data_IF_147851257085
#
_entry.id   IF_147851257085
#
_cell.length_a   1.000
_cell.length_b   1.000
_cell.length_c   1.000
_cell.angle_alpha   90.00
_cell.angle_beta   90.00
_cell.angle_gamma   90.00
#
_symmetry.space_group_name_H-M   'P 1'
#
loop_
_entity.id
_entity.type
_entity.pdbx_description
1 polymer ?
#
# COMPACT_ATOMS: atom_id res chain seq x y z
N UNK A 1 -16.14 19.47 -0.63
CA UNK A 1 -15.01 18.51 -0.26
C UNK A 1 -16.40 17.87 -1.59
N UNK A 2 -15.86 17.20 -2.92
CA UNK A 2 -16.27 16.67 -3.89
C UNK A 2 -16.19 15.32 -3.26
N UNK A 3 -17.23 14.47 -2.68
CA UNK A 3 -17.27 12.92 -2.18
C UNK A 3 -17.08 11.82 -3.58
N UNK A 4 -17.90 12.68 -4.42
CA UNK A 4 -17.67 11.54 -5.72
C UNK A 4 -15.97 11.27 -6.37
N UNK A 5 -15.11 12.61 -5.82
CA UNK A 5 -13.73 12.47 -6.36
C UNK A 5 -13.31 11.54 -5.25
N UNK A 6 -13.51 11.50 -3.97
CA UNK A 6 -12.77 10.68 -3.07
C UNK A 6 -13.04 9.31 -2.93
N UNK A 7 -14.42 9.03 -3.52
CA UNK A 7 -14.86 7.81 -3.42
C UNK A 7 -14.58 7.13 -4.59
N UNK A 8 -14.38 7.68 -5.66
CA UNK A 8 -13.23 7.37 -7.34
C UNK A 8 -11.63 7.13 -6.60
N UNK A 9 -11.25 8.00 -6.11
CA UNK A 9 -9.95 7.92 -5.33
C UNK A 9 -9.63 6.06 -4.75
N UNK A 10 -10.57 5.85 -4.16
CA UNK A 10 -10.70 4.53 -3.18
C UNK A 10 -10.88 3.31 -4.04
N UNK A 11 -11.72 3.79 -4.78
CA UNK A 11 -12.23 3.02 -5.62
C UNK A 11 -11.46 2.11 -6.50
N UNK A 12 -11.10 3.06 -7.64
CA UNK A 12 -10.16 2.76 -8.89
C UNK A 12 -9.02 1.49 -8.89
N UNK A 13 -8.10 1.92 -7.71
CA UNK A 13 -7.31 0.51 -7.42
C UNK A 13 -8.32 -1.25 -7.10
N UNK A 14 -9.11 -1.15 -6.91
CA UNK A 14 -10.04 -2.22 -6.22
C UNK A 14 -10.82 -2.25 -7.27
N UNK A 15 -11.05 -1.51 -8.26
CA UNK A 15 -11.36 -2.45 -9.74
C UNK A 15 -9.82 -3.43 -10.65
N UNK A 16 -9.34 -2.52 -10.60
CA UNK A 16 -8.29 -3.66 -10.66
C UNK A 16 -8.12 -5.09 -10.51
N UNK A 17 -8.31 -5.46 -9.16
CA UNK A 17 -8.82 -6.79 -8.92
C UNK A 17 -9.93 -7.70 -9.34
N UNK A 18 -10.37 -7.17 -10.41
CA UNK A 18 -11.87 -7.84 -11.09
C UNK A 18 -11.11 -8.74 -12.21
N UNK A 19 -9.99 -8.27 -12.54
CA UNK A 19 -9.22 -8.84 -14.07
C UNK A 19 -8.44 -9.82 -13.25
N UNK A 20 -8.01 -9.73 -12.09
CA UNK A 20 -6.88 -11.25 -11.46
C UNK A 20 -7.18 -12.31 -12.15
N UNK A 21 -5.94 -12.51 -12.54
CA UNK A 21 -5.28 -13.81 -13.21
C UNK A 21 -4.14 -14.34 -12.33
N UNK A 22 -4.27 -15.73 -11.89
CA UNK A 22 -3.08 -16.53 -11.43
C UNK A 22 -1.63 -16.66 -12.35
N UNK A 23 -0.50 -16.29 -11.83
CA UNK A 23 0.73 -16.29 -12.59
C UNK A 23 1.12 -17.62 -12.70
N UNK A 24 1.06 -18.51 -11.66
CA UNK A 24 1.49 -19.87 -11.73
C UNK A 24 3.06 -20.41 -12.21
N UNK A 25 3.61 -18.96 -11.26
CA UNK A 25 5.07 -19.40 -11.33
C UNK A 25 6.03 -18.66 -12.80
N UNK A 26 4.81 -18.21 -13.62
CA UNK A 26 5.59 -17.80 -14.86
C UNK A 26 5.83 -16.37 -14.54
N UNK A 27 7.36 -15.36 -15.05
CA UNK A 27 7.33 -14.41 -14.72
C UNK A 27 6.16 -13.12 -14.79
N UNK A 28 6.93 -12.05 -14.90
CA UNK A 28 6.08 -10.83 -14.53
C UNK A 28 5.22 -10.18 -15.73
N UNK A 29 5.64 -10.44 -17.20
CA UNK A 29 5.28 -10.13 -18.15
C UNK A 29 3.89 -9.92 -18.94
N UNK A 30 3.04 -11.38 -18.67
CA UNK A 30 1.95 -11.25 -19.18
C UNK A 30 0.86 -11.10 -18.53
N UNK A 31 0.44 -10.73 -17.14
CA UNK A 31 -0.50 -10.03 -16.69
C UNK A 31 -0.92 -11.60 -15.53
N UNK A 32 -0.81 -12.82 -15.87
CA UNK A 32 -1.50 -13.67 -15.62
C UNK A 32 -2.07 -14.74 -16.44
N UNK A 33 -2.32 -15.95 -16.79
CA UNK A 33 -2.95 -16.90 -17.43
C UNK A 33 -4.67 -16.75 -17.26
N UNK A 34 -4.86 -17.23 -18.54
CA UNK A 34 -6.94 -17.41 -18.31
C UNK A 34 -6.86 -19.05 -18.21
N UNK A 35 -7.72 -19.56 -17.75
CA UNK A 35 -7.97 -20.76 -17.36
C UNK A 35 -7.49 -21.69 -18.73
N UNK A 36 -7.74 -21.15 -20.40
CA UNK A 36 -7.46 -22.36 -21.05
C UNK A 36 -5.44 -22.18 -21.02
N UNK A 37 -4.64 -21.44 -21.16
CA UNK A 37 -3.54 -21.18 -21.26
C UNK A 37 -3.31 -22.24 -19.65
N UNK A 38 -3.87 -21.93 -18.72
CA UNK A 38 -3.25 -22.94 -17.41
C UNK A 38 -3.87 -24.10 -18.02
N UNK A 39 -4.66 -24.73 -18.77
CA UNK A 39 -4.65 -25.99 -19.07
C UNK A 39 -4.03 -26.66 -20.18
N UNK A 40 -3.82 -25.48 -21.07
CA UNK A 40 -2.26 -25.93 -22.19
C UNK A 40 -1.03 -26.34 -21.42
N UNK A 41 -0.66 -25.16 -20.25
CA UNK A 41 0.24 -25.28 -19.63
C UNK A 41 0.55 -26.44 -18.81
N UNK A 42 -0.65 -26.78 -17.69
CA UNK A 42 -0.24 -27.91 -17.04
C UNK A 42 -0.60 -29.26 -17.34
N UNK A 43 -1.92 -29.37 -18.55
CA UNK A 43 -1.78 -30.64 -19.28
C UNK A 43 -0.90 -31.14 -19.94
N UNK A 44 0.25 -30.10 -20.72
CA UNK A 44 0.91 -29.99 -21.47
C UNK A 44 2.51 -31.25 -20.77
N UNK A 45 2.69 -31.03 -19.33
CA UNK A 45 3.23 -31.78 -18.87
C UNK A 45 2.69 -32.92 -18.18
N UNK A 46 3.57 -33.68 -18.91
CA UNK A 46 2.93 -35.35 -17.83
C UNK A 46 2.87 -35.61 -16.66
N UNK A 47 4.30 -35.07 -15.46
CA UNK A 47 3.33 -35.31 -14.37
C UNK A 47 2.57 -34.62 -13.41
N UNK A 48 2.28 -33.44 -14.29
CA UNK A 48 1.21 -32.89 -13.81
C UNK A 48 -0.42 -33.12 -14.68
N UNK A 49 -0.17 -33.29 -15.34
CA UNK A 49 -1.47 -33.79 -16.42
C UNK A 49 -2.09 -35.38 -15.75
N UNK A 50 -1.14 -36.27 -15.13
CA UNK A 50 -1.24 -37.84 -14.77
C UNK A 50 -1.79 -37.97 -13.28
N UNK A 51 -1.44 -36.80 -12.27
CA UNK A 51 -1.50 -37.06 -11.32
C UNK A 51 -3.02 -35.78 -11.26
N UNK A 52 -3.61 -35.41 -12.21
CA UNK A 52 -4.72 -34.70 -12.40
C UNK A 52 -5.21 -33.13 -11.78
N UNK A 53 -3.83 -32.58 -11.74
CA UNK A 53 -3.54 -30.95 -11.21
C UNK A 53 -3.87 -30.14 -12.44
N UNK A 54 -4.03 -30.33 -14.04
CA UNK A 54 -4.38 -29.49 -15.04
C UNK A 54 -6.60 -29.12 -14.67
N UNK A 55 -6.83 -29.53 -13.83
CA UNK A 55 -8.37 -29.23 -13.43
C UNK A 55 -8.86 -27.63 -13.50
N UNK A 56 -10.48 -27.39 -13.71
CA UNK A 56 -10.93 -26.22 -13.42
C UNK A 56 -10.54 -25.90 -12.06
N UNK A 57 -10.87 -26.45 -11.36
CA UNK A 57 -10.53 -26.66 -9.66
C UNK A 57 -9.20 -26.10 -8.77
N UNK A 58 -8.25 -26.68 -9.97
CA UNK A 58 -7.23 -26.01 -9.15
C UNK A 58 -6.99 -24.81 -10.03
N UNK A 59 -7.26 -24.27 -11.04
CA UNK A 59 -7.36 -22.88 -11.35
C UNK A 59 -7.94 -22.03 -10.77
N UNK A 60 -9.04 -22.29 -10.26
CA UNK A 60 -10.40 -21.78 -9.51
C UNK A 60 -9.90 -21.15 -8.29
N UNK A 61 -9.43 -21.97 -7.51
CA UNK A 61 -8.54 -22.56 -6.08
C UNK A 61 -7.49 -21.16 -6.22
N UNK A 62 -6.42 -21.43 -6.99
CA UNK A 62 -5.44 -20.23 -7.28
C UNK A 62 -6.05 -19.15 -7.63
N UNK A 63 -6.80 -19.06 -8.38
CA UNK A 63 -7.47 -17.46 -8.79
C UNK A 63 -8.31 -16.77 -7.71
N UNK A 64 -9.25 -17.40 -6.77
CA UNK A 64 -10.06 -17.48 -5.03
C UNK A 64 -8.82 -16.78 -4.44
N UNK A 65 -7.81 -17.66 -4.33
CA UNK A 65 -6.88 -17.06 -3.24
C UNK A 65 -5.57 -16.24 -3.41
N UNK A 66 -5.22 -15.82 -4.74
CA UNK A 66 -4.46 -14.87 -5.32
C UNK A 66 -5.45 -13.62 -5.51
N UNK A 67 -6.37 -13.86 -5.63
CA UNK A 67 -7.70 -12.74 -5.99
C UNK A 67 -7.94 -12.27 -4.75
N UNK A 68 -7.97 -12.58 -3.51
CA UNK A 68 -8.44 -12.31 -2.30
C UNK A 68 -7.03 -11.52 -1.73
N UNK A 69 -6.11 -11.85 -2.21
CA UNK A 69 -4.84 -11.41 -1.76
C UNK A 69 -4.52 -9.85 -2.13
N UNK A 70 -5.10 -9.86 -3.74
CA UNK A 70 -5.19 -8.74 -5.04
C UNK A 70 -5.89 -7.93 -3.82
N UNK A 71 -7.31 -8.30 -3.88
CA UNK A 71 -8.22 -7.29 -2.88
C UNK A 71 -7.42 -6.68 -1.79
N UNK A 72 -7.24 -7.26 -1.29
CA UNK A 72 -6.48 -6.75 0.25
C UNK A 72 -5.71 -5.67 0.44
N UNK A 73 -4.45 -5.93 -1.27
CA UNK A 73 -3.46 -4.89 -1.35
C UNK A 73 -4.25 -3.66 -2.10
N UNK A 74 -5.34 -3.83 -3.00
CA UNK A 74 -5.62 -2.87 -3.62
C UNK A 74 -6.64 -1.93 -2.86
N UNK A 75 -7.23 -2.71 -1.67
CA UNK A 75 -8.40 -1.85 -0.60
C UNK A 75 -6.96 -0.98 0.32
N UNK A 76 -5.94 -1.15 0.59
CA UNK A 76 -4.84 -0.75 0.61
C UNK A 76 -4.16 0.72 0.46
N UNK A 77 -3.80 0.76 -0.94
CA UNK A 77 -3.49 1.68 -1.71
C UNK A 77 -4.75 2.17 -2.18
N UNK A 78 -5.81 1.90 -2.04
CA UNK A 78 -7.09 3.02 -2.15
C UNK A 78 -7.33 3.78 -0.92
N UNK A 79 -7.04 2.56 0.50
CA UNK A 79 -7.25 4.05 1.60
C UNK A 79 -5.89 4.73 1.81
N UNK A 80 -4.57 4.37 1.17
CA UNK A 80 -3.30 5.37 0.78
C UNK A 80 -3.97 6.56 0.16
N UNK A 81 -4.17 6.31 -0.94
CA UNK A 81 -4.05 7.48 -1.94
C UNK A 81 -5.64 8.20 -1.43
N UNK A 82 -6.61 7.84 -0.81
CA UNK A 82 -7.87 8.49 0.28
C UNK A 82 -7.03 9.28 0.74
N UNK A 83 -6.33 8.88 1.89
CA UNK A 83 -6.26 9.40 2.80
C UNK A 83 -4.68 10.72 2.48
N UNK A 84 -3.91 10.39 1.44
CA UNK A 84 -3.39 11.44 0.79
C UNK A 84 -4.10 12.74 0.23
N UNK A 85 -5.29 12.31 -0.85
CA UNK A 85 -6.21 13.49 -0.92
C UNK A 85 -6.99 13.99 -0.17
N UNK A 86 -7.03 13.31 0.68
CA UNK A 86 -7.81 14.35 2.09
C UNK A 86 -6.73 14.86 2.69
N UNK A 87 -5.65 14.74 2.94
CA UNK A 87 -4.92 15.73 3.31
C UNK A 87 -4.39 17.03 2.38
N UNK A 88 -3.91 16.50 0.84
CA UNK A 88 -3.84 17.49 0.29
C UNK A 88 -5.34 19.04 0.31
N UNK A 89 -6.30 18.51 0.40
CA UNK A 89 -7.35 19.34 0.15
C UNK A 89 -7.29 20.24 1.35
N UNK A 90 -7.49 19.52 2.94
CA UNK A 90 -7.36 19.80 4.07
C UNK A 90 -6.38 21.09 4.34
N UNK A 91 -5.37 20.81 3.86
CA UNK A 91 -4.02 21.73 4.37
C UNK A 91 -3.83 22.77 2.88
N UNK A 92 -4.23 22.24 2.02
CA UNK A 92 -4.07 23.72 0.92
C UNK A 92 -3.22 22.90 0.11
N UNK A 93 -2.54 22.06 -0.17
CA UNK A 93 -0.89 21.87 -0.35
C UNK A 93 -1.01 22.37 -2.17
N UNK A 94 -0.29 23.57 -2.28
CA UNK A 94 -0.06 23.71 -3.59
C UNK A 94 0.56 22.52 -4.37
N UNK A 95 1.55 21.44 -4.40
CA UNK A 95 2.13 20.43 -4.66
C UNK A 95 1.69 19.33 -3.98
N UNK A 96 1.23 18.15 -4.40
CA UNK A 96 0.68 17.33 -3.68
C UNK A 96 1.42 16.39 -3.24
N UNK A 97 2.59 16.29 -3.93
CA UNK A 97 3.97 15.66 -3.14
C UNK A 97 4.46 16.27 -1.91
N UNK A 98 3.96 17.65 -1.74
CA UNK A 98 4.06 17.58 0.29
C UNK A 98 3.29 17.00 0.95
N UNK A 99 2.73 15.92 0.76
CA UNK A 99 1.79 14.52 1.17
C UNK A 99 1.95 13.16 0.78
N UNK A 100 3.17 13.37 0.55
CA UNK A 100 3.85 11.78 0.02
C UNK A 100 5.10 12.02 0.59
N UNK A 101 5.77 11.25 1.35
CA UNK A 101 7.20 10.80 2.21
C UNK A 101 7.76 9.36 1.91
N UNK A 102 9.12 9.54 1.37
CA UNK A 102 10.23 8.57 1.26
C UNK A 102 11.73 8.89 1.66
N UNK A 103 12.41 7.52 1.62
CA UNK A 103 14.01 7.66 2.13
C UNK A 103 14.25 7.06 1.98
N UNK A 104 15.56 6.68 1.54
CA UNK A 104 16.45 5.99 0.71
C UNK A 104 17.24 5.03 1.85
N UNK A 105 17.41 3.57 2.06
CA UNK A 105 18.21 3.34 3.12
C UNK A 105 19.27 2.55 2.43
N UNK A 106 19.97 1.62 3.39
CA UNK A 106 20.86 0.31 3.25
C UNK A 106 19.97 -0.98 3.96
N UNK A 107 20.33 -1.89 2.76
CA UNK A 107 19.63 -3.36 3.43
C UNK A 107 20.88 -3.57 4.12
N UNK A 108 20.85 -4.82 5.35
CA UNK A 108 21.58 -5.62 5.96
C UNK A 108 22.98 -5.94 5.20
N UNK A 109 22.18 -6.58 3.57
CA UNK A 109 23.08 -6.77 2.49
C UNK A 109 23.79 -5.71 1.87
N UNK A 110 23.70 -4.66 2.32
CA UNK A 110 24.45 -3.16 1.27
C UNK A 110 24.20 -2.77 -0.21
N UNK A 111 22.53 -3.01 -0.43
CA UNK A 111 21.82 -2.70 -0.97
C UNK A 111 20.87 -1.21 -1.27
N UNK A 112 20.79 -0.62 -2.17
CA UNK A 112 19.67 0.50 -1.21
C UNK A 112 18.64 0.26 -1.40
N UNK A 113 17.67 0.53 -1.06
CA UNK A 113 15.83 0.06 -0.20
C UNK A 113 15.32 1.95 -0.52
N UNK A 114 14.44 1.75 -1.32
CA UNK A 114 13.80 3.18 -0.86
C UNK A 114 12.26 2.56 -0.17
N UNK A 115 12.13 3.28 1.08
CA UNK A 115 10.64 3.24 2.08
C UNK A 115 10.15 4.10 2.32
N UNK A 116 9.02 4.23 2.02
CA UNK A 116 7.69 5.14 2.00
C UNK A 116 6.87 4.84 3.17
N UNK A 117 6.08 6.29 3.29
CA UNK A 117 5.49 6.08 4.32
C UNK A 117 3.60 6.26 3.94
N UNK A 118 2.60 5.95 4.61
CA UNK A 118 1.26 6.74 3.61
C UNK A 118 0.92 7.98 3.32
N UNK A 119 1.43 8.85 4.16
CA UNK A 119 1.38 10.48 3.95
C UNK A 119 2.06 11.12 4.86
N UNK A 120 1.92 12.69 4.68
CA UNK A 120 2.95 13.73 4.97
C UNK A 120 2.17 14.59 5.51
N UNK A 121 2.28 15.25 6.45
CA UNK A 121 2.14 16.34 6.73
C UNK A 121 3.36 17.67 7.25
N UNK A 122 3.57 17.94 5.95
CA UNK A 122 4.96 19.19 5.67
C UNK A 122 4.17 20.40 6.13
N UNK A 123 4.94 21.16 7.71
CA UNK A 123 4.44 22.10 8.26
C UNK A 123 4.75 23.23 7.25
N UNK A 124 5.71 23.72 6.69
CA UNK A 124 6.08 24.75 6.07
C UNK A 124 5.53 24.22 4.62
N UNK A 125 4.37 23.49 4.06
CA UNK A 125 3.61 23.43 3.32
C UNK A 125 1.96 23.78 3.00
N UNK A 126 2.05 23.76 4.39
CA UNK A 126 0.60 23.85 5.42
C UNK A 126 -0.12 25.77 4.02
N UNK A 127 -0.96 25.60 3.91
CA UNK A 127 -1.32 26.93 3.20
C UNK A 127 -2.87 27.75 4.23
N UNK A 128 -3.51 26.50 4.47
CA UNK A 128 -4.80 26.47 5.19
C UNK A 128 -4.11 26.70 6.64
N UNK A 129 -4.31 28.36 7.04
CA UNK A 129 -3.56 28.58 8.54
C UNK A 129 -4.31 28.28 10.11
N UNK A 130 -5.69 28.01 9.68
CA UNK A 130 -6.35 27.17 10.48
C UNK A 130 -6.09 25.67 10.77
N UNK A 131 -5.77 25.07 10.09
CA UNK A 131 -4.95 23.82 9.54
C UNK A 131 -3.69 23.72 10.58
N UNK A 132 -3.14 24.76 10.14
CA UNK A 132 -1.47 24.93 10.60
C UNK A 132 -1.76 24.58 11.84
N UNK A 133 -2.35 26.16 12.33
CA UNK A 133 -2.13 25.90 14.14
C UNK A 133 -2.65 24.65 14.87
N UNK A 134 -3.88 24.29 14.29
CA UNK A 134 -4.40 23.19 14.78
C UNK A 134 -3.37 21.78 14.80
N UNK A 135 -2.46 21.51 13.79
CA UNK A 135 -1.58 20.65 13.64
C UNK A 135 -0.63 21.01 14.47
N UNK A 136 -0.14 22.02 14.84
CA UNK A 136 1.18 22.75 15.49
C UNK A 136 0.60 22.69 16.92
N UNK A 137 -0.63 22.76 17.41
CA UNK A 137 -0.92 22.33 18.82
C UNK A 137 -0.88 20.85 18.92
N UNK A 138 -1.17 20.40 18.37
CA UNK A 138 -1.66 18.60 18.43
C UNK A 138 -0.72 18.18 18.11
N UNK A 139 0.87 18.40 17.64
CA UNK A 139 2.29 18.03 17.80
C UNK A 139 2.77 18.51 19.33
N UNK A 140 2.27 19.97 19.78
CA UNK A 140 3.04 20.51 20.93
C UNK A 140 2.24 19.59 22.13
N UNK A 141 1.21 19.56 22.30
CA UNK A 141 0.02 18.52 23.26
C UNK A 141 0.50 17.05 23.08
N UNK A 142 0.59 16.43 21.85
CA UNK A 142 1.02 14.72 21.71
C UNK A 142 2.75 14.48 22.56
N UNK A 143 3.59 15.85 22.21
CA UNK A 143 4.76 15.80 22.41
C UNK A 143 4.96 15.78 24.15
N UNK A 144 4.32 16.60 24.74
CA UNK A 144 4.37 16.62 26.12
C UNK A 144 3.29 15.90 26.87
N UNK A 145 2.12 15.28 26.52
CA UNK A 145 2.13 14.08 26.77
C UNK A 145 2.64 12.60 26.48
N UNK A 146 3.49 12.50 25.94
CA UNK A 146 5.26 11.73 25.61
C UNK A 146 6.33 11.82 26.45
N UNK A 147 6.34 12.97 27.11
CA UNK A 147 7.24 13.77 27.78
C UNK A 147 8.75 13.79 26.89
N UNK A 148 9.97 12.79 27.09
CA UNK A 148 11.22 13.58 26.83
C UNK A 148 11.38 13.50 24.99
N UNK A 149 10.27 13.47 24.01
CA UNK A 149 10.43 14.13 22.74
C UNK A 149 10.25 15.44 22.38
N UNK A 150 10.91 15.59 21.82
CA UNK A 150 11.24 16.82 20.98
C UNK A 150 10.41 16.90 19.92
N UNK A 151 9.94 18.19 19.83
CA UNK A 151 8.65 18.87 18.91
C UNK A 151 9.38 18.59 17.08
N UNK A 152 8.82 17.89 16.10
CA UNK A 152 9.19 17.43 15.19
C UNK A 152 9.49 19.19 14.67
N UNK A 153 10.37 19.22 13.81
CA UNK A 153 10.46 20.54 12.99
C UNK A 153 10.05 20.74 11.73
N UNK A 154 9.88 19.54 11.08
CA UNK A 154 9.55 19.36 9.50
C UNK A 154 8.36 19.17 9.41
N UNK A 155 7.65 18.21 10.27
CA UNK A 155 6.18 18.00 10.32
C UNK A 155 6.13 16.36 10.84
N UNK A 156 4.75 15.57 10.77
CA UNK A 156 4.66 14.10 10.71
C UNK A 156 4.55 14.01 9.25
N UNK A 157 4.82 12.07 9.37
CA UNK A 157 4.43 11.32 8.77
C UNK A 157 3.79 9.99 9.59
N UNK A 158 2.63 9.59 8.34
CA UNK A 158 1.51 8.80 8.70
C UNK A 158 1.86 7.46 8.23
N UNK A 159 1.13 6.53 8.38
CA UNK A 159 1.19 4.97 8.09
C UNK A 159 -0.91 4.26 8.27
N UNK A 160 -1.17 4.48 7.29
CA UNK A 160 -2.45 3.67 7.36
C UNK A 160 -2.53 2.25 7.65
N UNK A 161 -2.72 1.78 8.42
CA UNK A 161 -3.26 0.12 9.04
C UNK A 161 -4.55 0.24 8.65
N UNK A 162 -5.03 0.52 7.86
CA UNK A 162 -6.29 -0.05 7.80
C UNK A 162 -6.65 -0.58 6.23
N UNK A 163 -8.14 -1.70 6.35
CA UNK A 163 -7.61 -2.27 4.84
C UNK A 163 -6.84 -4.03 4.72
N UNK A 164 -5.94 -4.10 5.73
CA UNK A 164 -5.52 -5.44 6.07
C UNK A 164 -5.64 -6.40 6.88
N UNK A 165 -6.46 -7.24 6.73
CA UNK A 165 -6.95 -8.41 7.23
C UNK A 165 -6.14 -9.58 8.20
N UNK A 166 -4.86 -9.77 7.51
CA UNK A 166 -3.77 -11.02 7.77
C UNK A 166 -3.17 -10.08 8.51
N UNK A 167 -2.45 -10.66 9.59
CA UNK A 167 -1.16 -10.35 10.26
C UNK A 167 -0.09 -11.18 9.03
N UNK A 168 0.23 -10.07 8.09
CA UNK A 168 1.67 -10.25 7.32
C UNK A 168 2.42 -9.88 7.82
N UNK A 169 3.05 -10.81 7.55
CA UNK A 169 4.66 -11.08 8.40
C UNK A 169 5.82 -9.90 7.74
N UNK A 170 5.48 -9.67 6.32
CA UNK A 170 6.22 -8.71 5.45
C UNK A 170 5.29 -7.65 6.10
N UNK A 171 4.82 -6.93 6.68
CA UNK A 171 4.23 -5.71 7.63
C UNK A 171 4.76 -5.81 9.02
N UNK A 172 5.38 -6.51 9.82
CA UNK A 172 6.08 -6.91 10.45
C UNK A 172 7.58 -6.38 10.36
N UNK A 173 7.74 -7.25 9.32
CA UNK A 173 9.16 -6.87 8.82
C UNK A 173 9.49 -5.83 8.09
N UNK A 174 8.72 -5.34 7.55
CA UNK A 174 8.52 -3.26 6.95
C UNK A 174 8.55 -2.96 8.20
N UNK A 175 8.24 -3.05 9.40
CA UNK A 175 8.23 -2.32 10.49
C UNK A 175 9.53 -2.70 11.37
N UNK A 176 9.52 -3.45 11.48
CA UNK A 176 11.12 -3.82 12.06
C UNK A 176 12.30 -2.91 10.88
N UNK A 177 12.14 -3.45 9.81
CA UNK A 177 13.50 -2.77 8.78
C UNK A 177 12.86 -0.98 9.01
N UNK A 178 11.57 -0.52 9.29
CA UNK A 178 11.82 1.02 9.33
C UNK A 178 12.28 1.50 10.67
N UNK A 179 11.80 0.53 11.94
CA UNK A 179 12.32 0.79 13.07
C UNK A 179 13.94 0.92 13.13
N UNK A 180 14.40 -0.36 12.47
CA UNK A 180 15.86 -0.64 12.88
C UNK A 180 16.39 0.20 12.17
N UNK A 181 16.32 0.70 10.74
CA UNK A 181 17.22 1.87 10.41
C UNK A 181 17.18 3.41 10.77
N UNK A 182 15.70 3.84 10.87
CA UNK A 182 15.57 5.09 11.99
C UNK A 182 16.84 5.44 13.04
#
# INVERSE_FOLDING_TARGET
MNEERYLETFLEPIRKSKEYKPKFGQGGSNGGLSLSQFKHLYGSDPFYAWVGLDTNLIYSAHRAAGGMTSVYRQLGIGCERLFRTVLVDVTGYTDPESATWSYTTQTKSGKSKKLSLDGRLELGKIQNRTVLENVQQWIIDYCANLGEVSKPSNGIVFEVRQGYKSKDSKRQNADIDNATVA
#
